data_IF_172474706518
#
_entry.id   IF_172474706518
#
_cell.length_a   1.000
_cell.length_b   1.000
_cell.length_c   1.000
_cell.angle_alpha   90.00
_cell.angle_beta   90.00
_cell.angle_gamma   90.00
#
_symmetry.space_group_name_H-M   'P 1'
#
loop_
_entity.id
_entity.type
_entity.pdbx_description
1 polymer ?
#
# COMPACT_ATOMS: atom_id res chain seq x y z
N UNK A 1 -32.03 12.98 27.96
CA UNK A 1 -32.41 13.03 26.41
C UNK A 1 -31.93 12.63 25.54
N UNK A 2 -32.64 12.17 24.01
CA UNK A 2 -31.93 11.98 22.90
C UNK A 2 -31.02 12.19 22.20
N UNK A 3 -29.86 11.47 21.75
CA UNK A 3 -28.72 12.05 21.02
C UNK A 3 -29.45 12.77 20.04
N UNK A 4 -29.11 14.12 19.85
CA UNK A 4 -30.06 14.81 18.34
C UNK A 4 -28.47 15.63 18.03
N UNK A 5 -27.81 15.34 16.94
CA UNK A 5 -26.75 15.29 16.63
C UNK A 5 -26.88 16.91 15.49
N UNK A 6 -28.24 16.75 15.19
CA UNK A 6 -28.70 17.79 14.31
C UNK A 6 -28.92 19.31 14.72
N UNK A 7 -28.90 19.07 16.05
CA UNK A 7 -28.63 20.66 16.69
C UNK A 7 -27.35 21.34 16.81
N UNK A 8 -26.29 20.62 16.45
CA UNK A 8 -24.78 21.22 16.67
C UNK A 8 -24.93 22.49 15.07
N UNK A 9 -24.04 23.39 15.61
CA UNK A 9 -24.19 24.57 14.93
C UNK A 9 -22.78 24.73 14.62
N UNK A 10 -22.37 25.91 13.64
CA UNK A 10 -20.75 26.22 14.15
C UNK A 10 -20.51 27.01 14.86
N UNK A 11 -21.58 27.90 15.49
CA UNK A 11 -21.46 28.28 16.96
C UNK A 11 -20.86 27.28 17.77
N UNK A 12 -21.69 26.87 18.19
CA UNK A 12 -21.26 25.67 19.18
C UNK A 12 -19.86 24.81 18.66
N UNK A 13 -19.76 24.67 17.82
CA UNK A 13 -18.08 24.30 17.63
C UNK A 13 -17.27 25.02 17.77
N UNK A 14 -17.26 26.83 17.16
CA UNK A 14 -16.73 27.93 18.30
C UNK A 14 -16.57 27.76 19.67
N UNK A 15 -17.61 27.54 20.11
CA UNK A 15 -17.58 27.56 22.13
C UNK A 15 -16.84 26.68 22.16
N UNK A 16 -16.90 25.15 21.47
CA UNK A 16 -16.34 23.94 22.10
C UNK A 16 -14.62 24.10 21.97
N UNK A 17 -14.05 24.76 20.53
CA UNK A 17 -12.77 25.49 20.44
C UNK A 17 -11.97 26.11 21.93
N UNK A 18 -13.16 27.15 22.13
CA UNK A 18 -13.06 28.53 22.99
C UNK A 18 -12.66 27.45 24.61
N UNK A 19 -13.65 26.69 24.82
CA UNK A 19 -13.32 26.08 26.33
C UNK A 19 -12.05 25.26 26.29
N UNK A 20 -12.02 23.77 25.45
CA UNK A 20 -10.86 23.41 24.87
C UNK A 20 -9.42 24.42 24.79
N UNK A 21 -9.41 25.39 24.30
CA UNK A 21 -7.84 25.98 24.31
C UNK A 21 -7.96 26.93 26.20
N UNK A 22 -9.08 27.78 26.28
CA UNK A 22 -9.25 27.99 27.50
C UNK A 22 -8.97 27.16 29.03
N UNK A 23 -9.64 25.94 29.01
CA UNK A 23 -9.59 24.77 30.09
C UNK A 23 -7.82 24.31 29.62
N UNK A 24 -7.26 24.47 28.83
CA UNK A 24 -5.81 23.56 27.91
C UNK A 24 -6.44 22.15 28.32
N UNK A 25 -7.80 21.67 27.57
CA UNK A 25 -8.31 19.83 28.06
C UNK A 25 -7.18 19.52 27.13
N UNK A 26 -6.68 18.16 27.63
CA UNK A 26 -6.39 17.36 26.34
C UNK A 26 -7.55 15.76 26.13
N UNK A 27 -6.87 16.54 24.58
CA UNK A 27 -8.03 15.91 23.65
C UNK A 27 -7.19 14.74 23.00
N UNK A 28 -8.25 13.27 22.87
CA UNK A 28 -7.86 12.25 22.42
C UNK A 28 -7.29 12.27 20.77
N UNK A 29 -6.43 11.98 20.35
CA UNK A 29 -6.06 11.75 19.07
C UNK A 29 -6.65 11.24 18.41
N UNK A 30 -6.47 11.99 17.19
CA UNK A 30 -7.32 11.22 15.83
C UNK A 30 -5.87 10.61 15.13
N UNK A 31 -6.24 9.54 14.46
CA UNK A 31 -5.40 8.55 13.93
C UNK A 31 -5.06 9.00 12.09
N UNK A 32 -6.40 9.83 11.62
CA UNK A 32 -5.88 10.16 10.27
C UNK A 32 -6.76 11.35 10.10
N UNK A 33 -7.88 11.61 10.35
CA UNK A 33 -8.41 13.40 10.35
C UNK A 33 -8.22 14.07 11.03
N UNK A 34 -7.81 15.69 10.43
CA UNK A 34 -7.82 16.39 11.41
C UNK A 34 -8.90 17.65 10.71
N UNK A 35 -9.20 18.58 11.95
CA UNK A 35 -10.40 20.06 10.91
C UNK A 35 -9.43 20.79 11.73
N UNK A 36 -9.27 21.76 10.61
CA UNK A 36 -8.67 22.88 10.85
C UNK A 36 -10.06 24.55 11.22
N UNK A 37 -9.42 24.38 12.21
CA UNK A 37 -10.55 25.83 13.22
C UNK A 37 -9.03 26.81 13.20
N UNK A 38 -9.30 28.21 13.10
CA UNK A 38 -8.70 29.32 13.61
C UNK A 38 -6.71 28.98 13.23
N UNK A 39 -7.23 28.43 12.18
CA UNK A 39 -5.32 28.09 12.17
C UNK A 39 -4.95 27.07 12.37
N UNK A 40 -5.74 26.34 13.62
CA UNK A 40 -4.77 25.33 14.44
C UNK A 40 -5.69 23.87 14.26
N UNK A 41 -5.67 22.96 14.81
CA UNK A 41 -5.93 21.77 13.81
C UNK A 41 -6.55 20.97 15.20
N UNK A 42 -7.36 20.43 15.38
CA UNK A 42 -7.94 19.32 16.24
C UNK A 42 -8.65 17.97 16.19
N UNK A 43 -8.90 17.08 16.87
CA UNK A 43 -9.49 15.83 16.49
C UNK A 43 -11.14 16.18 16.10
N UNK A 44 -11.51 15.81 14.98
CA UNK A 44 -13.10 15.89 14.88
C UNK A 44 -13.87 15.30 15.96
N UNK A 45 -13.62 14.32 16.15
CA UNK A 45 -14.77 13.53 16.88
C UNK A 45 -14.90 14.09 18.40
N UNK A 46 -13.44 14.66 18.96
CA UNK A 46 -13.73 15.16 20.07
C UNK A 46 -14.25 16.55 20.28
N UNK A 47 -13.80 17.44 18.95
CA UNK A 47 -14.20 18.61 18.96
C UNK A 47 -16.38 18.56 18.69
N UNK A 48 -16.70 17.64 17.77
CA UNK A 48 -18.16 17.05 18.28
C UNK A 48 -18.54 16.67 19.68
N UNK A 49 -17.92 15.76 20.53
CA UNK A 49 -17.80 15.72 21.80
C UNK A 49 -18.41 17.39 22.63
N UNK A 50 -17.20 17.54 22.28
CA UNK A 50 -17.76 19.04 23.03
C UNK A 50 -18.37 19.88 22.56
N UNK A 51 -18.99 19.98 21.13
CA UNK A 51 -19.77 21.00 20.65
C UNK A 51 -21.10 20.32 21.38
N UNK A 52 -21.46 19.03 20.99
CA UNK A 52 -22.52 18.66 21.67
C UNK A 52 -22.69 18.55 23.59
N UNK A 53 -21.99 18.78 24.15
CA UNK A 53 -21.71 19.21 25.63
C UNK A 53 -22.19 20.74 25.44
N UNK A 54 -21.65 21.67 24.51
CA UNK A 54 -22.14 22.81 24.39
C UNK A 54 -24.04 23.31 24.08
N UNK A 55 -24.49 22.17 23.40
CA UNK A 55 -25.52 22.29 23.12
C UNK A 55 -26.68 21.32 24.31
N UNK A 56 -26.05 20.56 24.98
CA UNK A 56 -26.83 19.73 25.53
C UNK A 56 -26.40 19.21 26.98
N UNK A 57 -25.35 19.91 27.59
CA UNK A 57 -24.44 19.51 28.71
C UNK A 57 -23.87 18.39 28.90
N UNK A 58 -23.47 17.41 28.31
CA UNK A 58 -23.08 16.57 28.10
C UNK A 58 -22.24 15.42 27.13
N UNK A 59 -21.05 15.26 26.99
CA UNK A 59 -20.20 14.82 26.25
C UNK A 59 -20.50 13.55 25.80
N UNK A 60 -21.39 13.58 24.76
CA UNK A 60 -21.64 11.87 24.12
C UNK A 60 -21.54 12.44 22.20
N UNK A 61 -21.23 11.84 21.81
CA UNK A 61 -20.50 11.36 20.52
C UNK A 61 -20.89 9.79 19.84
N UNK A 62 -22.10 9.54 19.11
CA UNK A 62 -22.00 8.40 18.87
C UNK A 62 -21.91 7.87 18.06
N UNK A 63 -22.00 8.45 16.74
CA UNK A 63 -21.03 8.30 15.50
C UNK A 63 -19.92 8.42 15.30
N UNK A 64 -19.36 6.96 14.34
CA UNK A 64 -17.96 6.72 14.68
C UNK A 64 -17.22 8.05 13.84
N UNK A 65 -16.04 7.58 13.87
CA UNK A 65 -14.67 8.81 13.20
C UNK A 65 -14.94 8.49 12.16
N UNK A 66 -13.95 9.35 11.21
CA UNK A 66 -14.09 9.68 10.04
C UNK A 66 -15.22 10.09 9.19
N UNK A 67 -15.49 10.11 8.05
CA UNK A 67 -16.63 10.48 7.21
C UNK A 67 -17.87 10.62 7.90
N UNK A 68 -18.40 9.64 8.62
CA UNK A 68 -19.38 9.69 9.46
C UNK A 68 -19.45 11.44 10.16
N UNK A 69 -18.36 11.68 11.07
CA UNK A 69 -18.41 12.41 11.80
C UNK A 69 -17.79 14.17 10.84
N UNK A 70 -16.80 13.79 9.97
CA UNK A 70 -16.87 15.33 8.94
C UNK A 70 -17.64 15.34 8.25
N UNK A 71 -18.82 14.68 7.62
CA UNK A 71 -19.81 15.55 7.27
C UNK A 71 -20.70 16.87 8.13
N UNK A 72 -20.41 16.84 9.36
CA UNK A 72 -20.83 17.18 9.94
C UNK A 72 -20.18 18.69 9.64
N UNK A 73 -18.68 18.42 9.87
CA UNK A 73 -17.99 19.68 10.04
C UNK A 73 -18.04 20.23 8.60
N UNK A 74 -17.77 19.50 7.67
CA UNK A 74 -17.85 20.01 6.17
C UNK A 74 -19.29 20.59 6.13
N UNK A 75 -20.25 20.34 6.72
CA UNK A 75 -21.55 20.77 6.16
C UNK A 75 -21.80 22.06 7.10
N UNK A 76 -20.96 22.60 7.89
CA UNK A 76 -20.26 23.87 8.64
C UNK A 76 -19.84 24.89 8.55
N UNK A 77 -18.94 24.44 6.80
CA UNK A 77 -17.84 24.88 6.56
C UNK A 77 -16.38 24.34 6.56
N UNK A 78 -16.32 23.67 7.82
CA UNK A 78 -14.73 23.52 8.71
C UNK A 78 -14.34 22.64 7.70
N UNK A 79 -12.58 22.94 7.12
CA UNK A 79 -12.03 22.44 6.37
C UNK A 79 -11.48 21.34 7.28
N UNK A 80 -11.88 20.17 6.57
CA UNK A 80 -11.02 18.77 6.82
C UNK A 80 -9.62 18.10 6.14
N UNK A 81 -8.83 18.08 6.86
CA UNK A 81 -7.69 17.29 6.52
C UNK A 81 -7.25 16.13 6.74
N UNK A 82 -7.10 15.36 5.64
CA UNK A 82 -6.93 13.77 5.58
C UNK A 82 -5.06 14.01 6.01
N UNK A 83 -4.33 13.20 6.95
CA UNK A 83 -2.91 13.21 7.42
C UNK A 83 -2.32 11.90 6.88
N UNK A 84 -3.30 11.35 5.75
CA UNK A 84 -2.62 10.14 5.11
C UNK A 84 -2.78 10.31 4.04
N UNK A 85 -3.08 11.66 3.24
CA UNK A 85 -3.14 12.17 1.58
C UNK A 85 -1.86 11.83 1.17
N UNK A 86 -0.96 12.25 1.79
CA UNK A 86 0.76 12.94 1.69
C UNK A 86 1.19 11.77 2.29
N UNK A 87 1.19 10.51 3.10
CA UNK A 87 1.89 9.17 3.33
C UNK A 87 2.72 9.42 2.89
N UNK A 88 2.68 8.81 1.15
CA UNK A 88 3.46 8.22 0.29
C UNK A 88 4.72 9.35 0.39
N UNK A 89 4.89 10.74 0.20
CA UNK A 89 5.59 11.18 0.08
C UNK A 89 6.30 11.42 1.62
N UNK A 90 6.20 11.37 2.41
CA UNK A 90 6.83 10.92 3.89
C UNK A 90 7.48 9.96 3.65
N UNK A 91 7.14 8.53 3.06
CA UNK A 91 8.01 7.33 2.85
C UNK A 91 8.75 7.61 2.09
N UNK A 92 8.61 8.22 0.81
CA UNK A 92 9.69 8.16 -0.09
C UNK A 92 11.09 9.11 0.59
N UNK A 93 10.67 10.19 0.90
CA UNK A 93 11.61 11.18 1.98
C UNK A 93 12.43 10.42 2.85
N UNK A 94 11.95 9.62 4.01
CA UNK A 94 12.23 8.75 4.61
C UNK A 94 13.13 7.74 4.05
N UNK A 95 12.79 7.42 2.74
CA UNK A 95 13.38 6.31 2.09
C UNK A 95 14.58 6.97 1.50
N UNK A 96 14.35 7.68 0.75
CA UNK A 96 15.74 8.74 0.54
C UNK A 96 16.90 9.02 1.59
N UNK A 97 16.25 9.31 2.64
CA UNK A 97 17.19 9.80 3.53
C UNK A 97 18.24 8.14 4.40
N UNK A 98 17.15 7.17 4.46
CA UNK A 98 18.13 5.74 4.32
C UNK A 98 18.91 5.62 3.11
N UNK A 99 18.57 5.69 2.24
CA UNK A 99 19.33 5.42 1.25
C UNK A 99 20.98 6.36 1.27
N UNK A 100 20.92 7.53 1.74
CA UNK A 100 21.66 8.42 1.46
C UNK A 100 22.93 7.99 3.08
N UNK A 101 22.35 7.64 4.43
CA UNK A 101 22.77 6.96 5.25
C UNK A 101 23.42 5.64 4.94
N UNK A 102 22.78 4.22 3.97
CA UNK A 102 23.46 3.28 3.87
C UNK A 102 23.91 3.00 2.96
N UNK A 103 24.08 3.89 1.79
CA UNK A 103 24.35 3.60 0.44
C UNK A 103 24.04 2.54 -0.10
N UNK A 104 22.62 2.09 -0.22
CA UNK A 104 21.93 0.84 -0.87
C UNK A 104 22.58 -0.54 -0.25
N UNK A 105 23.67 -0.35 0.85
CA UNK A 105 24.51 -1.75 1.19
C UNK A 105 23.58 -3.29 0.84
N UNK A 106 22.17 -3.00 1.72
CA UNK A 106 21.63 -3.79 1.95
C UNK A 106 20.46 -4.07 0.91
N UNK A 107 20.52 -3.42 -0.01
CA UNK A 107 19.64 -3.63 -0.90
C UNK A 107 20.63 -3.93 -2.12
N UNK A 108 21.85 -3.64 -2.55
CA UNK A 108 22.91 -4.28 -3.67
C UNK A 108 22.44 -5.50 -4.53
N UNK A 109 21.72 -6.23 -3.66
CA UNK A 109 22.16 -7.81 -4.19
C UNK A 109 20.52 -7.22 -5.10
N UNK A 110 19.60 -7.01 -4.67
CA UNK A 110 18.61 -6.94 -5.64
C UNK A 110 19.01 -6.66 -7.46
N UNK A 111 20.10 -5.54 -7.46
CA UNK A 111 20.44 -4.77 -8.88
C UNK A 111 21.35 -6.53 -9.19
N UNK A 112 21.89 -6.65 -8.62
CA UNK A 112 23.02 -7.69 -8.97
C UNK A 112 22.42 -8.93 -9.73
N UNK A 113 20.59 -9.18 -8.80
CA UNK A 113 20.05 -10.18 -9.27
C UNK A 113 19.62 -9.71 -11.02
N UNK A 114 19.04 -8.67 -10.63
CA UNK A 114 18.34 -7.66 -12.14
C UNK A 114 19.69 -8.28 -13.06
N UNK A 115 21.08 -7.76 -12.74
CA UNK A 115 21.59 -8.00 -14.04
C UNK A 115 22.04 -9.35 -14.29
N UNK A 116 21.83 -10.11 -13.60
CA UNK A 116 22.10 -11.69 -13.90
C UNK A 116 20.76 -12.20 -14.73
N UNK A 117 19.56 -11.86 -13.86
CA UNK A 117 19.14 -13.03 -14.66
C UNK A 117 17.76 -11.90 -15.49
N UNK A 118 18.02 -10.40 -15.39
CA UNK A 118 16.85 -9.59 -16.19
C UNK A 118 16.52 -9.82 -17.74
N UNK A 119 15.46 -10.03 -17.63
CA UNK A 119 14.77 -10.87 -19.42
C UNK A 119 14.29 -12.07 -19.24
N UNK A 120 14.11 -13.03 -17.76
CA UNK A 120 14.12 -13.82 -17.74
C UNK A 120 12.69 -13.77 -16.71
N UNK A 121 11.57 -15.20 -17.06
CA UNK A 121 12.03 -16.41 -17.82
C UNK A 121 12.00 -16.16 -18.91
N UNK A 122 12.75 -17.49 -20.07
CA UNK A 122 12.36 -17.17 -20.62
C UNK A 122 11.06 -17.90 -21.39
N UNK A 123 9.65 -17.71 -21.95
CA UNK A 123 8.52 -18.70 -21.91
C UNK A 123 8.48 -19.03 -23.22
N UNK A 124 9.76 -19.16 -23.94
CA UNK A 124 9.78 -20.12 -25.22
C UNK A 124 10.65 -20.90 -25.29
N UNK A 125 11.01 -21.24 -23.72
CA UNK A 125 11.95 -22.19 -23.11
C UNK A 125 10.89 -23.57 -23.47
N UNK A 126 11.74 -24.95 -23.92
CA UNK A 126 10.74 -26.01 -23.81
C UNK A 126 10.20 -26.93 -22.73
N UNK A 127 11.65 -26.70 -21.91
CA UNK A 127 10.72 -26.60 -20.18
C UNK A 127 11.06 -25.69 -19.39
N UNK A 128 10.28 -25.12 -19.24
CA UNK A 128 9.77 -24.21 -18.17
C UNK A 128 10.15 -24.42 -16.64
N UNK A 129 9.85 -25.37 -16.04
CA UNK A 129 10.29 -25.96 -15.22
C UNK A 129 11.78 -26.06 -14.75
N UNK A 130 12.56 -25.98 -15.40
CA UNK A 130 13.70 -26.28 -15.49
C UNK A 130 14.59 -24.28 -15.65
N UNK A 131 13.65 -23.78 -16.69
CA UNK A 131 14.24 -22.20 -17.06
C UNK A 131 13.78 -21.76 -15.53
N UNK A 132 12.26 -22.18 -14.49
CA UNK A 132 12.11 -21.28 -13.94
C UNK A 132 13.07 -21.83 -12.20
N UNK A 133 13.58 -22.69 -12.36
CA UNK A 133 14.05 -23.31 -11.25
C UNK A 133 15.87 -22.49 -11.73
N UNK A 134 16.00 -22.03 -12.53
CA UNK A 134 17.76 -21.55 -12.73
C UNK A 134 17.72 -20.07 -12.34
N UNK A 135 16.55 -19.75 -11.96
CA UNK A 135 16.42 -18.18 -11.77
C UNK A 135 16.53 -18.13 -10.35
N UNK A 136 17.98 -17.31 -9.84
CA UNK A 136 17.82 -16.40 -8.35
C UNK A 136 17.08 -15.81 -8.09
N UNK A 137 15.42 -16.16 -7.07
CA UNK A 137 15.05 -14.59 -6.86
C UNK A 137 15.44 -14.12 -5.02
N UNK A 138 16.56 -14.72 -4.68
CA UNK A 138 16.79 -14.57 -3.63
C UNK A 138 15.69 -13.96 -2.47
N UNK A 139 15.66 -13.16 -1.39
CA UNK A 139 14.65 -12.67 -0.80
C UNK A 139 13.64 -12.29 -1.39
N UNK A 140 13.45 -11.73 -2.70
CA UNK A 140 12.43 -11.13 -3.61
C UNK A 140 11.65 -12.10 -3.59
N UNK A 141 11.18 -13.72 -3.91
CA UNK A 141 9.95 -14.08 -3.65
C UNK A 141 9.92 -14.94 -2.76
N UNK A 142 8.92 -15.28 -1.70
CA UNK A 142 8.77 -15.73 -0.70
C UNK A 142 9.04 -17.50 -0.78
N UNK A 143 9.66 -18.10 -0.20
CA UNK A 143 10.11 -19.35 -0.60
C UNK A 143 8.83 -20.28 -0.19
N UNK A 144 7.57 -20.17 -0.03
CA UNK A 144 6.37 -20.99 -0.60
C UNK A 144 5.93 -20.83 -1.85
N UNK A 145 6.46 -19.53 -2.40
CA UNK A 145 5.57 -18.95 -3.60
C UNK A 145 7.20 -19.98 -4.87
N UNK A 146 7.83 -19.66 -4.45
CA UNK A 146 8.61 -20.71 -5.33
C UNK A 146 8.56 -22.11 -5.21
N UNK A 147 7.99 -22.86 -4.16
CA UNK A 147 7.71 -24.06 -4.04
C UNK A 147 6.44 -24.58 -4.76
N UNK A 148 5.56 -23.84 -4.66
CA UNK A 148 4.15 -23.68 -5.17
C UNK A 148 4.10 -23.71 -6.99
N UNK A 149 5.05 -22.64 -7.27
CA UNK A 149 5.31 -22.61 -8.87
C UNK A 149 6.48 -23.44 -9.56
N UNK A 150 6.96 -24.25 -8.45
CA UNK A 150 7.57 -25.10 -9.21
C UNK A 150 7.06 -26.66 -9.59
N UNK A 151 6.06 -26.81 -8.49
CA UNK A 151 4.71 -27.86 -8.19
C UNK A 151 3.97 -28.09 -9.35
N UNK A 152 3.34 -26.37 -9.65
CA UNK A 152 2.55 -26.22 -10.67
C UNK A 152 3.08 -26.32 -11.99
N UNK A 153 4.55 -25.90 -11.94
CA UNK A 153 4.96 -26.45 -13.43
C UNK A 153 5.48 -27.73 -13.82
N UNK A 154 5.47 -28.47 -13.14
CA UNK A 154 5.64 -30.04 -12.81
C UNK A 154 4.24 -30.62 -13.36
N UNK A 155 3.29 -30.20 -12.67
CA UNK A 155 1.93 -31.07 -13.08
C UNK A 155 1.31 -30.02 -14.21
N UNK A 156 1.61 -29.04 -14.60
CA UNK A 156 0.59 -27.80 -15.84
C UNK A 156 1.28 -27.17 -16.17
N UNK A 157 2.88 -27.33 -16.71
CA UNK A 157 3.64 -26.52 -17.37
C UNK A 157 2.95 -25.86 -18.57
N UNK A 158 2.35 -25.80 -19.29
CA UNK A 158 1.32 -25.04 -20.19
C UNK A 158 0.76 -23.66 -19.75
N UNK A 159 -0.18 -24.61 -19.00
CA UNK A 159 -0.93 -23.72 -18.50
C UNK A 159 -0.37 -22.48 -17.66
N UNK A 160 0.73 -22.72 -16.97
CA UNK A 160 1.54 -21.26 -15.91
C UNK A 160 1.88 -21.12 -17.28
N UNK A 161 2.38 -21.25 -18.12
CA UNK A 161 3.26 -20.32 -19.61
C UNK A 161 2.05 -19.66 -20.15
N UNK A 162 0.82 -20.33 -20.28
CA UNK A 162 -0.21 -18.70 -20.74
C UNK A 162 -0.55 -17.91 -19.68
N UNK A 163 -0.87 -18.09 -18.32
CA UNK A 163 -0.93 -17.37 -17.04
C UNK A 163 0.84 -16.24 -17.40
N UNK A 164 1.97 -16.71 -17.56
CA UNK A 164 3.09 -15.69 -17.53
C UNK A 164 2.73 -14.84 -18.99
N UNK A 165 2.49 -15.74 -19.55
CA UNK A 165 2.09 -14.62 -21.25
C UNK A 165 0.97 -13.33 -20.69
N UNK A 166 0.14 -14.18 -19.67
CA UNK A 166 -0.85 -13.08 -19.80
C UNK A 166 -0.39 -12.15 -18.81
N UNK A 167 0.12 -12.55 -18.14
CA UNK A 167 0.75 -11.53 -16.84
C UNK A 167 2.16 -10.31 -17.31
N UNK A 168 2.74 -10.41 -18.47
CA UNK A 168 3.95 -10.15 -19.26
C UNK A 168 2.94 -9.25 -20.29
N UNK A 169 1.45 -9.38 -20.68
CA UNK A 169 1.01 -8.47 -21.29
C UNK A 169 0.83 -7.43 -21.79
N UNK A 170 1.75 -6.34 -21.98
CA UNK A 170 1.60 -4.85 -21.93
C UNK A 170 0.22 -4.27 -22.28
N UNK A 171 -0.43 -4.80 -23.27
CA UNK A 171 -1.41 -4.14 -23.76
C UNK A 171 -2.64 -4.18 -22.85
N UNK A 172 -2.88 -5.05 -21.80
CA UNK A 172 -3.89 -5.33 -20.49
C UNK A 172 -3.48 -4.24 -19.32
N UNK A 173 -4.20 -3.73 -18.77
CA UNK A 173 -4.48 -3.22 -17.42
C UNK A 173 -3.35 -4.23 -16.50
N UNK A 174 -2.21 -3.21 -15.52
CA UNK A 174 -1.30 -4.10 -14.52
C UNK A 174 -2.69 -4.58 -13.96
N UNK A 175 -3.53 -3.92 -13.58
CA UNK A 175 -4.30 -4.41 -11.88
C UNK A 175 -5.20 -5.58 -12.48
N UNK A 176 -5.51 -5.87 -14.02
CA UNK A 176 -6.15 -6.60 -14.28
C UNK A 176 -5.17 -7.95 -14.65
N UNK A 177 -4.38 -7.99 -15.08
CA UNK A 177 -3.16 -8.85 -14.88
C UNK A 177 -3.10 -9.57 -13.69
N UNK A 178 -2.48 -8.61 -12.93
CA UNK A 178 -2.03 -9.06 -11.08
C UNK A 178 -3.03 -9.74 -10.87
N UNK A 179 -4.48 -9.26 -10.88
CA UNK A 179 -5.76 -10.07 -10.46
C UNK A 179 -5.64 -11.31 -10.90
N UNK A 180 -5.66 -11.50 -12.25
CA UNK A 180 -6.43 -12.40 -12.77
C UNK A 180 -4.59 -13.41 -13.09
N UNK A 181 -3.83 -13.45 -12.74
CA UNK A 181 -2.73 -14.06 -12.49
C UNK A 181 -2.72 -14.86 -11.03
N UNK A 182 -2.77 -13.97 -10.15
CA UNK A 182 -3.50 -14.56 -8.33
C UNK A 182 -4.58 -15.37 -8.65
N UNK A 183 -5.65 -15.09 -8.92
CA UNK A 183 -7.01 -16.25 -9.28
C UNK A 183 -6.65 -17.13 -10.05
N UNK A 184 -6.14 -17.40 -10.65
CA UNK A 184 -6.30 -17.94 -12.33
C UNK A 184 -4.99 -19.27 -11.50
N UNK A 185 -4.05 -18.99 -10.78
CA UNK A 185 -2.78 -19.59 -10.54
C UNK A 185 -3.71 -20.44 -9.06
N UNK A 186 -4.50 -19.51 -8.62
CA UNK A 186 -4.89 -20.14 -7.34
C UNK A 186 -5.89 -21.31 -7.37
N UNK A 187 -6.86 -21.08 -8.82
CA UNK A 187 -7.77 -21.89 -9.36
C UNK A 187 -7.19 -23.39 -9.65
N UNK A 188 -5.82 -22.94 -10.26
CA UNK A 188 -5.16 -23.99 -10.88
C UNK A 188 -4.40 -24.83 -9.36
N UNK A 189 -4.07 -24.29 -8.63
CA UNK A 189 -3.58 -25.39 -7.42
C UNK A 189 -4.65 -25.74 -6.93
N UNK A 190 -5.99 -25.12 -7.01
CA UNK A 190 -6.88 -25.94 -6.35
C UNK A 190 -7.44 -27.29 -6.66
N UNK A 191 -7.47 -26.98 -8.25
CA UNK A 191 -7.70 -28.05 -9.44
C UNK A 191 -6.63 -29.73 -8.98
N UNK A 192 -5.66 -29.21 -8.07
CA UNK A 192 -4.52 -30.41 -7.91
C UNK A 192 -5.13 -31.07 -6.87
N UNK A 193 -6.09 -30.76 -5.90
CA UNK A 193 -6.38 -31.12 -4.58
C UNK A 193 -6.37 -30.57 -3.44
N UNK A 194 -4.93 -29.44 -3.95
CA UNK A 194 -4.52 -28.85 -2.74
C UNK A 194 -5.25 -27.85 -2.11
N UNK A 195 -4.91 -27.66 -1.06
CA UNK A 195 -6.11 -26.97 0.20
C UNK A 195 -5.29 -25.44 1.01
N UNK A 196 -3.81 -25.65 1.07
CA UNK A 196 -3.00 -24.42 1.62
C UNK A 196 -3.28 -23.28 0.22
N UNK A 197 -2.67 -21.89 0.86
CA UNK A 197 -2.40 -20.57 0.40
C UNK A 197 -1.33 -20.98 -1.38
N UNK A 198 -1.42 -20.66 -2.40
CA UNK A 198 -0.43 -20.74 -3.58
C UNK A 198 0.52 -19.64 -3.36
N UNK A 199 0.51 -18.62 -2.50
CA UNK A 199 1.50 -18.19 -2.21
C UNK A 199 1.85 -16.88 -3.53
N UNK A 200 1.11 -17.21 -4.54
CA UNK A 200 0.87 -16.04 -5.75
C UNK A 200 0.59 -14.90 -5.75
N UNK A 201 0.97 -13.96 -4.50
CA UNK A 201 0.77 -12.59 -4.22
C UNK A 201 1.26 -11.21 -4.65
N UNK A 202 0.69 -9.79 -4.65
CA UNK A 202 1.40 -9.11 -5.34
C UNK A 202 2.75 -9.02 -5.70
N UNK A 203 3.24 -9.39 -4.57
CA UNK A 203 5.12 -9.00 -4.31
C UNK A 203 5.53 -10.45 -5.23
N UNK A 204 5.40 -11.68 -5.18
CA UNK A 204 5.46 -12.19 -6.32
C UNK A 204 5.45 -12.13 -7.92
N UNK A 205 4.38 -11.48 -8.21
CA UNK A 205 3.83 -10.84 -9.58
C UNK A 205 5.09 -9.73 -10.00
N UNK A 206 5.19 -8.53 -8.72
CA UNK A 206 5.34 -7.74 -8.87
C UNK A 206 7.47 -8.18 -9.36
N UNK A 207 8.05 -9.07 -8.22
CA UNK A 207 9.36 -9.97 -8.42
C UNK A 207 9.61 -10.54 -10.25
N UNK A 208 8.09 -11.14 -10.44
CA UNK A 208 8.51 -11.21 -12.14
C UNK A 208 8.40 -10.98 -13.32
N UNK A 209 7.22 -9.55 -12.99
CA UNK A 209 7.20 -8.43 -13.69
C UNK A 209 8.72 -7.34 -13.61
N UNK A 210 9.45 -7.37 -12.80
CA UNK A 210 10.46 -6.54 -12.48
C UNK A 210 11.83 -7.45 -13.33
N UNK A 211 11.86 -8.85 -13.46
CA UNK A 211 12.77 -9.88 -13.86
C UNK A 211 12.48 -10.11 -15.05
N UNK A 212 10.78 -9.90 -15.76
CA UNK A 212 10.74 -10.06 -17.01
C UNK A 212 10.70 -8.89 -17.90
N UNK A 213 10.87 -7.72 -17.27
CA UNK A 213 10.56 -6.09 -17.91
C UNK A 213 12.28 -6.22 -17.89
N UNK A 214 13.00 -6.47 -19.35
CA UNK A 214 14.21 -5.84 -19.41
C UNK A 214 14.60 -4.40 -19.35
N UNK A 215 14.17 -3.99 -17.80
CA UNK A 215 14.83 -2.53 -17.59
C UNK A 215 16.25 -2.17 -18.57
N UNK A 216 15.51 -1.30 -19.63
CA UNK A 216 16.80 -1.14 -20.65
C UNK A 216 17.81 -0.30 -19.35
N UNK A 217 19.15 -0.96 -19.24
CA UNK A 217 20.17 -0.04 -18.43
C UNK A 217 20.08 1.24 -18.39
N UNK A 218 19.54 1.89 -19.61
CA UNK A 218 19.04 3.13 -19.93
C UNK A 218 19.10 3.95 -18.82
N UNK A 219 17.37 3.38 -18.24
CA UNK A 219 16.57 4.12 -17.36
C UNK A 219 16.90 3.90 -15.59
N UNK A 220 17.74 2.90 -15.27
CA UNK A 220 18.34 3.42 -13.94
C UNK A 220 19.58 3.36 -13.73
N UNK A 221 20.56 3.21 -14.31
CA UNK A 221 22.02 2.27 -13.82
C UNK A 221 23.06 2.86 -14.17
N UNK A 222 22.83 4.26 -14.97
CA UNK A 222 23.90 4.71 -15.36
C UNK A 222 24.25 6.34 -14.08
N UNK A 223 23.12 6.97 -13.79
CA UNK A 223 23.43 8.12 -12.90
C UNK A 223 22.88 7.45 -11.92
N UNK A 224 22.13 6.58 -11.24
CA UNK A 224 21.90 6.21 -10.11
C UNK A 224 23.06 5.63 -9.11
N UNK A 225 23.57 4.48 -10.27
CA UNK A 225 24.41 3.82 -9.50
C UNK A 225 25.87 4.63 -9.48
N UNK A 226 26.04 5.33 -10.67
CA UNK A 226 27.24 5.96 -10.16
C UNK A 226 27.28 6.91 -9.20
N UNK A 227 26.01 7.57 -9.00
CA UNK A 227 26.30 8.90 -7.65
C UNK A 227 26.17 8.40 -6.47
N UNK A 228 25.65 6.87 -6.30
CA UNK A 228 24.58 6.70 -5.01
C UNK A 228 25.36 5.55 -4.45
N UNK A 229 26.11 4.37 -5.79
CA UNK A 229 27.03 3.61 -5.27
C UNK A 229 28.38 3.55 -5.95
N UNK A 230 29.22 4.76 -4.68
CA UNK A 230 30.56 4.66 -4.83
C UNK A 230 31.29 3.13 -5.07
N UNK A 231 32.02 2.90 -5.97
CA UNK A 231 33.09 1.98 -5.83
C UNK A 231 34.01 2.49 -5.22
#
# INVERSE_FOLDING_TARGET
>A
MAFNPKGITEKHVLQAIDKIEKEQITLIKSTRWLVEINNSTYPPKEVMRYAHQQLNGYKVWEYGGGHATNKFLERMRFKIIDTHKNGIDVLIEKYKNEIQKTHLKDERYKWQLLSEYGGRPNLNEENLLEEIKSIDYSNLLYAMSKAVMRHLLAERPEEIRLLFKMLFDETIDLNTRVKSFNEKTLTLYRSLGETLQHHQDERSMATYLTFFIRISTHFISTLFIKNYVKY
#
